data_IF_713077067501
#
_entry.id   IF_713077067501
#
_cell.length_a   1.000
_cell.length_b   1.000
_cell.length_c   1.000
_cell.angle_alpha   90.00
_cell.angle_beta   90.00
_cell.angle_gamma   90.00
#
_symmetry.space_group_name_H-M   'P 1'
#
loop_
_entity.id
_entity.type
_entity.pdbx_description
1 polymer ?
#
# COMPACT_ATOMS: atom_id res chain seq x y z
N UNK A 1 -9.37 5.81 -28.30
CA UNK A 1 -10.55 6.51 -27.16
C UNK A 1 -11.18 4.71 -27.04
N UNK A 2 -12.07 3.63 -27.70
CA UNK A 2 -12.13 2.56 -26.76
C UNK A 2 -11.41 1.94 -26.00
N UNK A 3 -10.12 2.10 -26.12
CA UNK A 3 -9.15 1.30 -25.33
C UNK A 3 -9.13 1.93 -23.66
N UNK A 4 -9.03 3.35 -23.67
CA UNK A 4 -9.21 4.48 -22.60
C UNK A 4 -10.70 3.88 -21.84
N UNK A 5 -11.40 4.12 -22.34
CA UNK A 5 -13.09 3.59 -22.19
C UNK A 5 -13.37 2.40 -21.23
N UNK A 6 -12.88 1.43 -21.80
CA UNK A 6 -12.28 0.19 -21.42
C UNK A 6 -11.63 -0.32 -20.63
N UNK A 7 -10.74 0.37 -20.41
CA UNK A 7 -9.64 0.83 -19.27
C UNK A 7 -10.58 1.43 -18.02
N UNK A 8 -11.39 2.28 -18.23
CA UNK A 8 -12.17 2.96 -17.21
C UNK A 8 -13.49 2.47 -16.66
N UNK A 9 -13.88 1.67 -17.16
CA UNK A 9 -14.82 0.80 -17.09
C UNK A 9 -14.59 -0.41 -15.95
N UNK A 10 -13.52 -1.15 -16.26
CA UNK A 10 -12.40 -2.20 -15.53
C UNK A 10 -12.32 -1.37 -14.13
N UNK A 11 -12.01 -0.42 -13.92
CA UNK A 11 -11.62 0.63 -12.81
C UNK A 11 -12.60 0.58 -11.83
N UNK A 12 -13.87 0.85 -12.68
CA UNK A 12 -15.35 1.04 -12.12
C UNK A 12 -15.65 0.03 -11.56
N UNK A 13 -15.37 -1.41 -12.37
CA UNK A 13 -15.87 -2.32 -11.77
C UNK A 13 -15.07 -2.82 -10.17
N UNK A 14 -13.54 -2.67 -10.77
CA UNK A 14 -13.12 -2.92 -9.42
C UNK A 14 -12.72 -1.97 -8.26
N UNK A 15 -13.47 -0.76 -8.64
CA UNK A 15 -13.91 0.21 -7.27
C UNK A 15 -14.70 -0.43 -6.60
N UNK A 16 -15.73 -0.68 -7.78
CA UNK A 16 -17.19 -1.36 -7.12
C UNK A 16 -17.24 -2.45 -6.05
N UNK A 17 -16.30 -3.03 -6.33
CA UNK A 17 -15.81 -4.85 -5.61
C UNK A 17 -14.62 -4.21 -4.28
N UNK A 18 -13.70 -3.15 -4.64
CA UNK A 18 -13.46 -2.66 -3.31
C UNK A 18 -14.74 -2.16 -2.16
N UNK A 19 -15.52 -1.77 -2.63
CA UNK A 19 -16.68 -1.15 -1.72
C UNK A 19 -17.34 -2.29 -1.03
N UNK A 20 -17.28 -3.70 -1.92
CA UNK A 20 -18.17 -4.70 -1.22
C UNK A 20 -17.19 -5.43 -0.51
N UNK A 21 -15.82 -5.10 -0.10
CA UNK A 21 -14.84 -5.93 0.04
C UNK A 21 -13.60 -5.09 0.28
N UNK A 22 -13.69 -4.62 2.00
CA UNK A 22 -12.49 -3.57 2.13
C UNK A 22 -11.28 -4.11 2.51
N UNK A 23 -10.68 -4.86 1.51
CA UNK A 23 -9.14 -5.20 2.15
C UNK A 23 -8.24 -3.79 1.61
N UNK A 24 -7.28 -3.31 2.60
CA UNK A 24 -6.91 -2.34 2.36
C UNK A 24 -5.78 -2.31 1.12
N UNK A 25 -5.30 -1.45 0.21
CA UNK A 25 -4.91 -1.27 -1.07
C UNK A 25 -3.59 -0.62 -0.84
N UNK A 26 -2.26 -0.98 -0.74
CA UNK A 26 -0.37 -0.48 -0.46
C UNK A 26 -0.13 -0.29 -2.13
N UNK A 27 -0.05 0.84 -2.11
CA UNK A 27 0.92 1.03 -3.74
C UNK A 27 2.20 1.60 -3.60
N UNK A 28 3.12 0.44 -3.79
CA UNK A 28 4.00 0.22 -4.15
C UNK A 28 4.96 1.81 -5.11
N UNK A 29 5.32 2.64 -4.80
CA UNK A 29 5.73 3.77 -5.77
C UNK A 29 7.38 3.89 -5.42
N UNK A 30 7.96 4.57 -5.94
CA UNK A 30 9.27 4.90 -6.09
C UNK A 30 10.01 5.26 -7.51
N UNK A 31 11.58 5.66 -7.74
CA UNK A 31 12.51 5.78 -8.55
C UNK A 31 12.14 4.23 -9.47
N UNK A 32 12.74 4.51 -10.79
CA UNK A 32 13.21 3.02 -11.39
C UNK A 32 14.62 2.62 -10.96
N UNK A 33 14.32 1.35 -10.90
CA UNK A 33 15.09 0.51 -10.33
C UNK A 33 15.65 0.73 -8.60
N UNK A 34 14.38 1.77 -8.03
CA UNK A 34 14.79 1.54 -6.83
C UNK A 34 14.57 -0.21 -5.60
N UNK A 35 14.42 -0.86 -6.58
CA UNK A 35 13.22 -2.55 -6.38
C UNK A 35 11.95 -2.86 -5.75
N UNK A 36 11.45 -1.92 -6.32
CA UNK A 36 9.79 -2.40 -5.93
C UNK A 36 9.04 -3.53 -6.42
N UNK A 37 9.27 -3.82 -7.66
CA UNK A 37 9.15 -5.19 -7.91
C UNK A 37 10.25 -6.42 -7.18
N UNK A 38 11.07 -6.21 -6.83
CA UNK A 38 11.59 -7.05 -6.22
C UNK A 38 10.99 -6.77 -4.42
N UNK A 39 10.75 -6.11 -4.12
CA UNK A 39 9.74 -5.88 -3.11
C UNK A 39 8.96 -6.42 -2.93
N UNK A 40 7.88 -6.42 -4.01
CA UNK A 40 6.55 -7.22 -4.32
C UNK A 40 6.78 -8.70 -4.72
N UNK A 41 7.50 -9.28 -5.37
CA UNK A 41 7.92 -10.57 -5.49
C UNK A 41 8.65 -11.20 -3.85
N UNK A 42 9.14 -10.22 -3.17
CA UNK A 42 9.76 -10.99 -2.09
C UNK A 42 8.65 -10.70 -0.56
N UNK A 43 7.83 -10.27 -0.68
CA UNK A 43 6.62 -10.62 0.07
C UNK A 43 5.51 -11.34 -0.38
N UNK A 44 5.22 -11.60 -1.44
CA UNK A 44 4.36 -12.19 -2.35
C UNK A 44 4.61 -13.42 -3.18
N UNK A 45 6.25 -14.18 -2.58
CA UNK A 45 6.29 -15.40 -3.19
C UNK A 45 6.32 -15.27 -4.91
N UNK A 46 5.84 -14.13 -5.74
CA UNK A 46 4.89 -14.14 -6.93
C UNK A 46 6.70 -13.97 -7.65
N UNK A 47 6.73 -14.04 -9.42
CA UNK A 47 7.66 -14.05 -10.33
C UNK A 47 6.93 -12.94 -10.86
N UNK A 48 7.42 -11.75 -10.73
CA UNK A 48 7.29 -10.98 -11.80
C UNK A 48 8.47 -10.56 -11.99
N UNK A 49 8.50 -9.98 -13.82
CA UNK A 49 9.71 -9.88 -14.18
C UNK A 49 10.45 -8.61 -13.17
N UNK A 50 11.83 -8.99 -12.94
CA UNK A 50 13.00 -8.14 -12.05
C UNK A 50 14.16 -7.95 -13.37
N UNK A 51 13.47 -6.73 -14.24
CA UNK A 51 14.70 -6.48 -14.59
C UNK A 51 15.56 -4.81 -14.32
N UNK A 52 16.54 -5.01 -14.34
CA UNK A 52 17.22 -3.84 -14.31
C UNK A 52 17.32 -2.66 -15.21
N UNK A 53 15.85 -2.53 -15.93
CA UNK A 53 15.45 -1.68 -17.40
C UNK A 53 14.81 -0.66 -16.74
N UNK A 54 14.91 0.50 -17.37
CA UNK A 54 13.87 1.74 -16.91
C UNK A 54 12.75 0.87 -17.57
N UNK A 55 11.62 0.82 -17.19
CA UNK A 55 10.27 0.91 -17.70
C UNK A 55 10.10 -1.22 -17.18
N UNK A 56 10.28 -1.74 -16.49
CA UNK A 56 10.55 -2.95 -16.50
C UNK A 56 8.76 -3.83 -15.92
N UNK A 57 8.22 -2.56 -15.03
CA UNK A 57 6.84 -2.73 -15.10
C UNK A 57 6.17 -1.42 -15.79
N UNK A 58 5.25 -2.17 -16.90
CA UNK A 58 4.67 -1.06 -17.56
C UNK A 58 3.05 -1.16 -17.38
N UNK A 59 2.36 -1.87 -16.44
CA UNK A 59 1.06 -2.43 -16.25
C UNK A 59 1.12 -2.73 -14.54
N UNK A 60 0.30 -1.95 -13.59
CA UNK A 60 -0.09 -2.29 -12.34
C UNK A 60 -0.08 -3.41 -12.13
N UNK A 61 0.93 -4.55 -11.70
CA UNK A 61 0.57 -5.58 -11.36
C UNK A 61 -0.13 -5.69 -8.96
N UNK A 62 -0.80 -5.99 -8.89
CA UNK A 62 -1.76 -6.12 -7.97
C UNK A 62 -1.72 -7.58 -7.34
N UNK A 63 -1.32 -7.64 -6.15
CA UNK A 63 -1.19 -9.01 -5.38
C UNK A 63 -1.65 -9.07 -4.23
N UNK A 64 -2.22 -10.16 -3.69
CA UNK A 64 -2.99 -10.33 -2.05
C UNK A 64 -1.15 -11.05 -1.18
N UNK A 65 -1.36 -10.17 -0.33
CA UNK A 65 -0.44 -10.12 0.70
C UNK A 65 -0.99 -10.47 1.72
N UNK A 66 -0.73 -11.61 2.96
CA UNK A 66 -1.17 -12.15 3.82
C UNK A 66 -0.03 -11.22 5.16
N UNK A 67 -0.17 -10.61 5.70
CA UNK A 67 0.62 -9.81 7.10
C UNK A 67 0.67 -11.05 8.23
N UNK A 68 2.12 -10.91 8.98
CA UNK A 68 2.27 -12.06 10.00
C UNK A 68 1.22 -12.15 11.28
N UNK A 69 0.12 -11.11 11.28
CA UNK A 69 -0.83 -10.84 12.30
C UNK A 69 -2.17 -11.34 11.60
N UNK A 70 -2.19 -11.84 10.43
CA UNK A 70 -2.96 -13.03 8.84
C UNK A 70 -3.34 -12.21 8.84
N UNK A 71 -3.64 -10.29 8.94
CA UNK A 71 -4.31 -9.32 8.22
C UNK A 71 -4.24 -9.63 6.13
N UNK A 72 -4.99 -9.27 5.95
CA UNK A 72 -4.99 -9.40 3.82
C UNK A 72 -4.79 -8.09 3.29
N UNK A 73 -4.00 -7.70 2.45
CA UNK A 73 -3.67 -6.37 2.20
C UNK A 73 -3.53 -6.57 0.29
N UNK A 74 -3.85 -5.99 -0.29
CA UNK A 74 -3.33 -5.69 -1.70
C UNK A 74 -2.53 -5.13 -2.26
N UNK A 75 -0.87 -5.89 -2.34
CA UNK A 75 0.02 -4.80 -2.69
C UNK A 75 -0.10 -4.49 -3.82
N UNK A 76 0.22 -3.09 -4.87
CA UNK A 76 0.01 -2.33 -6.27
C UNK A 76 1.56 -2.91 -6.29
N UNK A 77 2.31 -2.40 -7.35
CA UNK A 77 3.07 -2.51 -8.01
C UNK A 77 2.63 -1.51 -8.95
N UNK A 78 3.90 -0.14 -9.05
CA UNK A 78 3.43 1.12 -9.85
C UNK A 78 4.53 0.63 -10.52
N UNK A 79 4.13 1.56 -11.71
CA UNK A 79 5.70 2.08 -12.92
C UNK A 79 6.45 3.45 -12.13
N UNK A 80 7.73 3.04 -12.40
CA UNK A 80 8.88 3.45 -11.71
C UNK A 80 9.13 5.07 -12.37
N UNK A 81 9.19 5.74 -11.27
CA UNK A 81 9.23 6.83 -11.35
C UNK A 81 10.21 7.51 -12.50
N UNK A 82 10.61 8.69 -13.36
CA UNK A 82 11.52 8.95 -13.99
C UNK A 82 11.71 10.63 -14.41
N UNK A 83 13.29 10.90 -14.29
CA UNK A 83 13.34 12.39 -14.61
C UNK A 83 12.38 12.80 -15.72
N UNK A 84 12.21 13.61 -15.77
CA UNK A 84 11.50 14.08 -17.48
C UNK A 84 10.46 13.22 -18.07
N UNK A 85 9.98 12.30 -17.40
CA UNK A 85 8.83 11.68 -18.10
C UNK A 85 8.54 12.57 -20.04
N UNK A 86 8.90 12.08 -21.15
CA UNK A 86 8.47 12.40 -22.63
C UNK A 86 6.87 12.33 -22.61
N UNK A 87 6.70 13.83 -22.48
CA UNK A 87 4.87 13.87 -23.36
C UNK A 87 3.87 13.14 -23.37
N UNK A 88 4.48 12.30 -24.36
CA UNK A 88 3.73 10.97 -24.93
C UNK A 88 3.41 9.59 -24.17
N UNK A 89 4.22 10.24 -23.16
CA UNK A 89 4.34 8.42 -21.78
C UNK A 89 3.50 9.64 -21.18
N UNK A 90 2.98 10.57 -20.45
CA UNK A 90 2.29 11.26 -19.42
C UNK A 90 1.21 10.41 -19.30
N UNK A 91 0.08 10.16 -20.30
CA UNK A 91 -0.89 10.12 -20.13
C UNK A 91 -0.89 7.99 -19.52
N UNK A 92 0.07 7.51 -20.37
CA UNK A 92 -0.09 5.83 -20.00
C UNK A 92 0.49 6.21 -19.03
N UNK A 93 1.38 6.92 -17.85
CA UNK A 93 1.80 6.69 -16.76
C UNK A 93 0.82 7.16 -15.78
N UNK A 94 -0.02 7.95 -15.94
CA UNK A 94 -0.74 8.79 -15.67
C UNK A 94 -1.92 8.05 -14.71
N UNK A 95 -2.39 6.96 -15.44
CA UNK A 95 -3.44 5.80 -15.95
C UNK A 95 -2.69 4.85 -14.79
N UNK A 96 -1.24 4.73 -14.57
CA UNK A 96 -1.03 3.41 -13.33
C UNK A 96 -0.20 3.87 -12.11
N UNK A 97 -0.32 5.48 -11.77
CA UNK A 97 0.06 6.29 -11.00
C UNK A 97 -1.23 6.38 -10.28
N UNK A 98 -2.24 6.61 -10.96
CA UNK A 98 -3.79 6.82 -10.25
C UNK A 98 -3.96 5.92 -9.47
N UNK A 99 -3.25 4.83 -9.74
CA UNK A 99 -3.21 3.65 -8.24
C UNK A 99 -2.86 4.35 -7.30
N UNK A 100 -2.16 4.75 -6.76
CA UNK A 100 -1.44 5.51 -5.68
C UNK A 100 -2.26 6.28 -5.07
N UNK A 101 -3.10 6.91 -6.01
CA UNK A 101 -4.11 7.90 -5.55
C UNK A 101 -5.49 7.38 -4.80
N UNK A 102 -5.75 6.04 -5.53
CA UNK A 102 -6.81 5.15 -4.39
C UNK A 102 -6.04 4.06 -3.96
N UNK A 103 -5.00 4.39 -3.47
CA UNK A 103 -4.43 3.38 -2.63
C UNK A 103 -4.92 3.84 -1.07
N UNK A 104 -4.56 3.24 0.54
CA UNK A 104 -4.77 3.32 1.71
C UNK A 104 -3.78 3.84 2.28
N UNK A 105 -2.46 3.25 1.87
CA UNK A 105 -0.96 3.57 2.42
C UNK A 105 -0.09 3.09 1.15
N UNK A 106 0.86 4.59 1.02
CA UNK A 106 1.91 4.18 -0.04
C UNK A 106 2.82 3.66 0.96
N UNK A 107 3.96 2.81 0.05
CA UNK A 107 5.24 2.60 0.04
C UNK A 107 6.46 2.95 -0.59
N UNK A 108 7.25 3.95 -0.53
CA UNK A 108 7.96 4.95 -1.34
C UNK A 108 9.37 4.03 -1.17
N UNK A 109 9.61 3.28 -2.17
CA UNK A 109 11.18 2.64 -1.98
C UNK A 109 11.74 3.20 -2.81
N UNK A 110 13.23 3.80 -1.89
CA UNK A 110 14.13 4.86 -2.26
C UNK A 110 15.70 3.70 -2.43
N UNK A 111 16.05 4.12 -3.24
CA UNK A 111 17.90 3.41 -3.54
C UNK A 111 18.95 4.19 -2.60
N UNK A 112 18.78 3.61 -1.82
CA UNK A 112 20.03 4.00 -0.96
C UNK A 112 21.62 4.25 -1.45
N UNK A 113 21.91 3.68 -2.23
CA UNK A 113 22.99 3.64 -3.19
C UNK A 113 23.35 4.35 -3.84
N UNK A 114 21.89 5.19 -5.01
CA UNK A 114 22.01 6.20 -5.54
C UNK A 114 22.71 7.48 -4.95
N UNK A 115 23.95 7.88 -5.92
CA UNK A 115 24.49 9.44 -5.08
C UNK A 115 23.19 10.62 -5.44
N UNK A 116 22.56 10.63 -6.14
CA UNK A 116 21.27 11.94 -6.16
C UNK A 116 19.82 10.96 -5.56
N UNK A 117 19.87 10.20 -4.36
CA UNK A 117 18.46 9.60 -4.05
C UNK A 117 17.99 10.85 -3.29
N UNK A 118 18.52 11.95 -2.73
CA UNK A 118 17.64 13.31 -2.27
C UNK A 118 16.64 13.43 -3.67
N UNK A 119 16.87 14.17 -4.57
CA UNK A 119 16.70 14.70 -5.40
C UNK A 119 15.53 13.50 -6.48
N UNK A 120 16.11 12.07 -6.31
CA UNK A 120 15.31 11.21 -6.56
C UNK A 120 13.50 11.47 -5.33
N UNK A 121 14.06 11.08 -4.22
CA UNK A 121 12.66 11.31 -3.00
C UNK A 121 12.16 12.19 -3.76
N UNK A 122 12.03 13.65 -3.65
CA UNK A 122 11.48 14.75 -4.28
C UNK A 122 11.33 14.58 -5.48
N UNK A 123 11.24 14.19 -6.61
CA UNK A 123 10.89 13.72 -7.82
C UNK A 123 9.24 13.24 -7.54
N UNK A 124 9.67 12.07 -6.80
CA UNK A 124 8.63 11.04 -6.85
C UNK A 124 7.65 12.15 -5.78
N UNK A 125 7.75 12.56 -5.02
CA UNK A 125 6.78 13.73 -3.56
C UNK A 125 5.69 14.45 -5.01
N UNK A 126 6.80 15.27 -6.05
CA UNK A 126 6.42 16.18 -7.08
C UNK A 126 5.25 15.66 -7.73
N UNK A 127 5.56 14.65 -8.26
CA UNK A 127 4.85 13.40 -8.62
C UNK A 127 3.09 12.98 -8.24
N UNK A 128 3.59 12.92 -6.76
CA UNK A 128 2.16 12.30 -5.95
C UNK A 128 1.67 13.75 -6.00
N UNK A 129 2.01 15.06 -5.45
CA UNK A 129 1.49 16.30 -5.39
C UNK A 129 0.51 16.27 -7.13
N UNK A 130 1.41 16.46 -7.66
CA UNK A 130 0.89 16.55 -9.20
C UNK A 130 -0.34 15.92 -8.99
N UNK A 131 -0.53 14.18 -8.77
CA UNK A 131 -1.57 13.64 -9.07
C UNK A 131 -2.97 13.72 -8.08
N UNK A 132 -2.28 15.09 -7.18
CA UNK A 132 -3.44 14.98 -5.88
C UNK A 132 -3.67 13.65 -4.94
N UNK A 133 -2.67 13.33 -4.75
CA UNK A 133 -2.36 11.98 -3.80
C UNK A 133 -2.70 12.82 -2.33
N UNK A 134 -3.28 12.81 -1.83
CA UNK A 134 -3.62 13.63 -0.63
C UNK A 134 -3.89 12.52 0.60
N UNK A 135 -3.64 12.94 2.19
CA UNK A 135 -4.14 12.45 3.02
C UNK A 135 -3.55 10.33 3.11
N UNK A 136 -2.60 10.40 2.78
CA UNK A 136 -2.33 8.88 2.86
C UNK A 136 -0.61 8.72 3.78
N UNK A 137 -1.07 7.88 4.13
CA UNK A 137 0.18 6.98 5.74
C UNK A 137 1.31 6.61 3.96
N UNK A 138 2.29 7.10 4.15
CA UNK A 138 3.46 7.44 3.51
C UNK A 138 4.64 6.55 4.40
N UNK A 139 4.86 5.18 4.03
CA UNK A 139 6.17 4.28 4.61
C UNK A 139 7.29 4.31 3.49
N UNK A 140 8.59 4.99 3.91
CA UNK A 140 9.87 5.18 3.00
C UNK A 140 10.31 3.94 3.35
N UNK A 141 10.76 3.27 2.24
CA UNK A 141 11.54 2.55 2.32
C UNK A 141 13.11 2.41 1.77
N UNK A 142 14.22 2.53 2.73
CA UNK A 142 14.79 2.80 2.39
C UNK A 142 16.21 1.33 1.96
N UNK A 143 16.06 1.40 0.72
CA UNK A 143 16.51 0.02 0.03
C UNK A 143 17.92 -0.08 -0.41
N UNK A 144 18.10 -1.03 -0.27
CA UNK A 144 19.99 -1.41 -1.27
C UNK A 144 21.10 -0.92 0.20
N UNK A 145 20.60 -1.00 1.47
CA UNK A 145 21.84 -0.29 2.13
C UNK A 145 22.75 -1.44 2.36
N UNK A 146 22.97 -2.66 1.77
CA UNK A 146 23.85 -3.74 1.81
C UNK A 146 24.91 -3.05 1.11
N UNK A 147 24.66 -1.81 -0.22
CA UNK A 147 25.55 -1.44 -1.30
C UNK A 147 26.46 0.07 -0.46
N UNK A 148 25.74 0.20 1.02
CA UNK A 148 26.44 1.19 1.52
C UNK A 148 27.81 1.35 1.89
N UNK A 149 29.13 1.98 1.68
CA UNK A 149 30.27 1.55 2.56
C UNK A 149 29.85 2.49 3.80
N UNK A 150 29.52 3.50 4.49
CA UNK A 150 28.88 4.30 5.36
C UNK A 150 27.28 4.51 5.25
N UNK A 151 26.78 4.20 6.57
CA UNK A 151 25.78 4.50 6.75
C UNK A 151 25.39 5.89 7.19
N UNK A 152 25.03 6.57 5.94
CA UNK A 152 24.55 8.17 6.67
C UNK A 152 22.97 7.97 7.22
N UNK A 153 22.82 8.62 8.35
CA UNK A 153 21.72 9.10 9.20
C UNK A 153 20.63 9.23 7.74
N UNK A 154 19.64 8.61 7.61
CA UNK A 154 18.66 8.59 6.26
C UNK A 154 17.77 9.37 7.00
N UNK A 155 16.70 10.09 6.20
CA UNK A 155 15.47 10.49 6.74
C UNK A 155 14.48 11.11 5.28
N UNK A 156 13.04 10.86 5.88
CA UNK A 156 12.19 11.32 5.23
C UNK A 156 11.50 11.89 6.05
N UNK A 157 11.49 13.68 6.22
CA UNK A 157 10.42 14.17 6.80
C UNK A 157 8.94 14.30 5.92
N UNK A 158 8.40 13.97 5.20
CA UNK A 158 7.27 13.97 4.51
C UNK A 158 6.85 12.78 4.52
N UNK A 159 7.74 11.57 4.96
CA UNK A 159 6.78 10.12 5.88
C UNK A 159 6.64 9.89 6.95
N UNK A 160 5.37 9.16 7.07
CA UNK A 160 4.99 8.83 8.50
C UNK A 160 5.78 7.67 9.07
N UNK A 161 6.52 7.29 8.72
CA UNK A 161 7.55 6.41 9.10
C UNK A 161 8.30 6.02 7.74
N UNK A 162 9.78 5.09 8.37
CA UNK A 162 10.89 5.38 7.62
C UNK A 162 11.66 3.62 7.93
N UNK A 163 11.93 2.92 7.34
CA UNK A 163 12.00 1.68 7.32
C UNK A 163 13.41 1.66 6.62
N UNK A 164 14.85 0.96 6.83
CA UNK A 164 16.09 0.28 6.41
C UNK A 164 16.06 -0.93 5.74
N UNK A 165 16.38 -0.69 4.52
CA UNK A 165 16.22 -2.76 4.14
C UNK A 165 17.16 -2.97 2.82
N UNK A 166 17.69 -4.42 2.58
CA UNK A 166 18.19 -5.17 1.78
C UNK A 166 17.21 -5.68 1.04
N UNK A 167 16.51 -5.51 0.69
CA UNK A 167 15.26 -6.57 -0.29
C UNK A 167 15.82 -7.90 -0.61
N UNK A 168 16.51 -7.75 -1.55
CA UNK A 168 17.58 -9.25 -1.80
C UNK A 168 18.04 -9.92 -1.20
N UNK A 169 18.20 -9.19 0.44
CA UNK A 169 18.94 -9.97 1.41
C UNK A 169 17.98 -10.45 2.33
N UNK A 170 16.94 -10.16 2.38
CA UNK A 170 15.53 -9.94 3.28
C UNK A 170 16.07 -9.30 4.64
N UNK A 171 16.64 -8.56 4.61
CA UNK A 171 16.53 -7.53 5.83
C UNK A 171 15.68 -6.17 5.56
N UNK A 172 15.64 -6.39 6.93
CA UNK A 172 15.00 -5.24 7.18
C UNK A 172 12.55 -5.58 6.92
N UNK A 173 12.45 -6.45 6.41
CA UNK A 173 11.55 -6.85 6.16
C UNK A 173 10.42 -7.50 6.79
N UNK A 174 10.76 -7.96 8.13
CA UNK A 174 10.24 -7.72 9.56
C UNK A 174 9.71 -6.79 10.12
N UNK A 175 10.56 -5.58 9.68
CA UNK A 175 10.51 -4.54 10.48
C UNK A 175 9.26 -3.88 9.73
N UNK A 176 9.57 -3.62 7.91
CA UNK A 176 8.48 -3.55 7.84
C UNK A 176 7.20 -3.95 7.33
N UNK A 177 6.76 -5.32 7.79
CA UNK A 177 5.59 -5.91 7.99
C UNK A 177 4.83 -5.34 9.19
N UNK A 178 5.90 -4.92 10.90
CA UNK A 178 5.43 -4.44 11.87
C UNK A 178 4.90 -3.02 11.55
N UNK A 179 5.54 -2.08 10.74
CA UNK A 179 5.14 -0.97 10.20
C UNK A 179 3.84 -0.74 9.33
N UNK A 180 3.68 -1.73 8.58
CA UNK A 180 2.50 -2.32 7.55
C UNK A 180 1.45 -2.20 8.40
N UNK A 181 1.45 -2.72 9.66
CA UNK A 181 0.27 -3.43 10.66
C UNK A 181 -0.06 -2.15 11.48
N UNK A 182 1.07 -1.35 12.11
CA UNK A 182 1.15 -0.56 12.69
C UNK A 182 0.27 0.81 11.82
N UNK A 183 0.44 0.59 10.56
CA UNK A 183 -0.13 2.05 9.93
C UNK A 183 -1.71 1.83 9.76
N UNK A 184 -2.01 0.33 9.37
CA UNK A 184 -3.45 0.34 9.17
C UNK A 184 -3.67 0.06 10.37
N UNK A 185 -3.57 -0.21 11.72
CA UNK A 185 -4.33 0.16 12.67
C UNK A 185 -4.61 1.54 13.16
N UNK A 186 -3.72 2.53 12.83
CA UNK A 186 -4.01 3.87 13.12
C UNK A 186 -5.21 4.38 12.47
N UNK A 187 -5.35 3.78 11.08
CA UNK A 187 -6.62 4.05 10.36
C UNK A 187 -7.88 3.61 10.44
N UNK A 188 -7.74 2.54 11.33
CA UNK A 188 -9.07 1.72 11.91
C UNK A 188 -9.92 2.63 13.33
N UNK A 189 -11.25 2.25 13.62
CA UNK A 189 -12.01 2.89 14.44
C UNK A 189 -12.03 2.18 15.21
N UNK A 190 -11.69 2.80 16.75
CA UNK A 190 -12.08 1.45 17.68
C UNK A 190 -13.87 1.71 17.84
N UNK A 191 -14.12 0.43 18.01
CA UNK A 191 -15.71 0.75 18.22
C UNK A 191 -15.63 -0.48 19.76
N UNK A 192 -17.17 -0.02 20.91
CA UNK A 192 -17.53 -1.11 21.26
C UNK A 192 -18.95 -1.18 21.24
N UNK A 193 -19.54 -1.97 20.60
CA UNK A 193 -21.19 -1.76 20.37
C UNK A 193 -21.45 -3.06 20.66
N UNK A 194 -23.19 -2.93 21.13
CA UNK A 194 -23.92 -4.10 21.13
C UNK A 194 -24.73 -4.34 19.85
N UNK A 195 -24.37 -5.11 19.24
CA UNK A 195 -25.34 -5.72 18.64
C UNK A 195 -26.53 -7.00 18.87
N UNK A 196 -27.81 -6.19 18.58
CA UNK A 196 -29.07 -6.91 18.75
C UNK A 196 -28.70 -8.54 18.19
N UNK A 197 -29.38 -9.78 18.83
CA UNK A 197 -29.45 -11.05 18.06
C UNK A 197 -30.14 -11.20 16.98
N UNK A 198 -30.72 -10.04 15.71
CA UNK A 198 -31.25 -9.61 15.04
C UNK A 198 -30.80 -9.44 14.04
N UNK A 199 -29.39 -8.59 14.64
CA UNK A 199 -28.53 -7.83 14.05
C UNK A 199 -26.91 -9.30 13.84
N UNK A 200 -27.40 -10.86 14.06
CA UNK A 200 -26.03 -11.33 14.13
C UNK A 200 -25.01 -11.38 13.19
N UNK A 201 -25.79 -10.81 11.90
CA UNK A 201 -24.28 -11.04 10.99
C UNK A 201 -23.22 -10.01 11.00
N UNK A 202 -24.09 -8.79 11.70
CA UNK A 202 -22.84 -7.81 11.83
C UNK A 202 -21.52 -8.09 12.84
N UNK A 203 -21.58 -8.75 13.66
CA UNK A 203 -20.31 -9.04 14.55
C UNK A 203 -19.72 -10.44 13.96
N UNK A 204 -20.18 -11.13 12.37
CA UNK A 204 -19.41 -11.68 11.21
C UNK A 204 -18.68 -10.81 10.08
N UNK A 205 -19.07 -9.50 10.25
CA UNK A 205 -18.09 -8.25 9.29
C UNK A 205 -17.07 -8.18 9.83
N UNK A 206 -17.62 -7.65 11.84
CA UNK A 206 -16.34 -7.46 11.92
C UNK A 206 -15.06 -8.51 11.96
N UNK A 207 -15.47 -9.91 12.23
CA UNK A 207 -14.01 -10.68 12.39
C UNK A 207 -13.70 -10.97 10.98
N UNK A 208 -14.23 -10.48 10.32
CA UNK A 208 -13.89 -11.13 8.85
C UNK A 208 -12.91 -9.77 8.61
N UNK A 209 -13.29 -8.26 8.55
CA UNK A 209 -12.39 -7.04 8.04
C UNK A 209 -11.57 -6.68 8.79
N UNK A 210 -12.53 -6.83 10.31
CA UNK A 210 -11.38 -5.68 11.54
C UNK A 210 -10.92 -6.60 12.29
N UNK A 211 -10.44 -6.23 13.47
CA UNK A 211 -9.84 -6.31 14.53
C UNK A 211 -10.37 -6.45 15.67
N UNK A 212 -10.91 -8.04 15.87
CA UNK A 212 -11.51 -8.21 17.26
C UNK A 212 -10.78 -8.28 18.72
N UNK A 213 -10.66 -7.63 19.32
CA UNK A 213 -10.83 -7.44 20.66
C UNK A 213 -11.41 -8.64 21.43
N UNK A 214 -12.89 -8.33 21.67
CA UNK A 214 -13.77 -9.14 22.69
C UNK A 214 -15.11 -8.76 22.07
N UNK A 215 -15.66 -10.24 22.44
CA UNK A 215 -16.48 -10.74 21.95
C UNK A 215 -17.09 -11.05 23.30
N UNK A 216 -18.84 -10.71 23.52
CA UNK A 216 -19.58 -11.00 24.44
C UNK A 216 -20.79 -11.40 24.70
N UNK A 217 -21.27 -12.08 24.99
CA UNK A 217 -23.05 -12.73 24.79
C UNK A 217 -23.63 -12.42 25.88
N UNK A 218 -25.03 -11.80 25.65
CA UNK A 218 -25.16 -10.86 26.80
C UNK A 218 -26.64 -11.04 26.46
N UNK A 219 -27.54 -11.04 27.83
CA UNK A 219 -29.29 -11.12 27.21
C UNK A 219 -29.65 -10.52 26.09
N UNK A 220 -29.46 -9.40 25.82
CA UNK A 220 -29.85 -8.28 25.22
C UNK A 220 -29.03 -8.46 23.75
N UNK A 221 -27.85 -9.21 23.14
CA UNK A 221 -27.37 -9.23 21.98
C UNK A 221 -25.67 -10.06 22.55
N UNK A 222 -24.84 -9.21 21.57
CA UNK A 222 -23.22 -9.65 21.42
C UNK A 222 -22.89 -8.31 21.43
N UNK A 223 -22.08 -8.04 22.56
CA UNK A 223 -21.84 -6.92 22.70
C UNK A 223 -19.64 -7.09 21.99
N UNK A 224 -19.41 -6.19 21.09
CA UNK A 224 -18.20 -6.35 20.46
C UNK A 224 -17.58 -5.42 21.00
N UNK A 225 -16.08 -5.33 21.27
CA UNK A 225 -15.03 -4.43 21.34
C UNK A 225 -14.24 -4.84 19.77
N UNK A 226 -14.05 -4.16 18.93
CA UNK A 226 -12.90 -4.21 18.21
C UNK A 226 -12.22 -3.33 17.25
N UNK A 227 -11.20 -3.06 16.14
CA UNK A 227 -10.90 -1.82 15.35
C UNK A 227 -11.49 -2.31 13.89
N UNK A 228 -11.72 -1.64 13.57
CA UNK A 228 -13.19 -1.97 12.40
C UNK A 228 -12.10 -0.40 11.27
N UNK A 229 -12.08 -1.25 10.00
CA UNK A 229 -11.63 0.17 8.74
C UNK A 229 -13.16 1.29 8.79
N UNK A 230 -12.93 2.45 8.24
CA UNK A 230 -13.75 2.99 8.23
C UNK A 230 -14.94 3.36 7.43
N UNK A 231 -14.91 2.24 6.34
CA UNK A 231 -15.55 1.27 5.55
C UNK A 231 -16.59 0.59 5.86
N UNK A 232 -16.60 0.18 7.12
CA UNK A 232 -16.85 -0.49 7.63
C UNK A 232 -18.19 -0.34 8.22
N UNK A 233 -18.15 0.84 9.01
CA UNK A 233 -19.04 1.60 9.64
C UNK A 233 -20.14 1.84 9.32
N UNK A 234 -20.53 1.99 8.15
CA UNK A 234 -21.88 2.30 7.39
C UNK A 234 -22.55 1.02 7.47
N UNK A 235 -21.95 -0.15 7.64
CA UNK A 235 -22.56 -1.04 7.84
C UNK A 235 -22.84 -2.25 8.40
N UNK A 236 -22.51 -1.27 9.45
CA UNK A 236 -22.31 -1.83 11.46
C UNK A 236 -23.80 -1.37 11.71
#
# INVERSE_FOLDING_TARGET
KSQVEDLESHRQVTRARRQENPVPVIAIVGYTNAGKSTLLNTLTDARVLEEDKLFATLDPTTRNYKLPDGQEVLLTDTVGFIRKLPHHLIDAFRSTLEEAKYSDIIIHVVDSSNPVMDKNVQAVYDTLKNLEVKDKIIITVFNKIDKLEEKPIMKDFNADYTVETAIKNGIGLDELNEIIEKALKSMRIHIEKLFPYTDAGKPGLIRKYGQLIKEEYREDGILVEAYVPSELMDRL
#
